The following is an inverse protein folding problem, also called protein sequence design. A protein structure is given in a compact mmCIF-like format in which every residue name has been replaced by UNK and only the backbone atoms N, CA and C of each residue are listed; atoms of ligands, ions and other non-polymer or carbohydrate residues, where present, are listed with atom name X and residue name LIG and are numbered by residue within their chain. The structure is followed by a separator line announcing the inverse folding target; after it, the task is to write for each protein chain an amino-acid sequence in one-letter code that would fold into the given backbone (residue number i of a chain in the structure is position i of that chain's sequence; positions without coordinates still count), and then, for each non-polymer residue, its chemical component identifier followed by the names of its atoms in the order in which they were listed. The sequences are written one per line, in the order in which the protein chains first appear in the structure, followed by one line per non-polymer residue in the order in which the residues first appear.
data_IF_335264113718
#
_entry.id   IF_335264113718
#
_cell.length_a   1.000
_cell.length_b   1.000
_cell.length_c   1.000
_cell.angle_alpha   90.00
_cell.angle_beta   90.00
_cell.angle_gamma   90.00
#
_symmetry.space_group_name_H-M   'P 1'
#
loop_
_entity.id
_entity.type
_entity.pdbx_description
1 polymer ?
#
# COMPACT_ATOMS: atom_id res chain seq x y z
N UNK A 1 -43.22 -33.29 11.44
CA UNK A 1 -43.81 -31.92 10.74
C UNK A 1 -44.08 -31.04 11.59
N UNK A 2 -43.25 -30.04 11.83
CA UNK A 2 -43.27 -28.60 12.17
C UNK A 2 -43.86 -28.16 13.42
N UNK A 3 -42.04 -28.20 14.22
CA UNK A 3 -42.23 -27.31 15.26
C UNK A 3 -42.22 -25.91 14.96
N UNK A 4 -43.25 -25.09 15.32
CA UNK A 4 -43.64 -24.13 15.25
C UNK A 4 -44.09 -23.57 16.86
N UNK A 5 -43.29 -22.78 17.49
CA UNK A 5 -43.85 -21.95 19.00
C UNK A 5 -42.98 -21.08 19.36
N UNK A 6 -43.57 -19.91 18.73
CA UNK A 6 -42.64 -18.85 19.08
C UNK A 6 -43.37 -18.04 20.43
N UNK A 7 -41.95 -18.28 21.29
CA UNK A 7 -42.54 -16.87 22.60
C UNK A 7 -41.08 -15.63 22.21
N UNK A 8 -41.94 -14.96 21.59
CA UNK A 8 -41.06 -13.70 21.77
C UNK A 8 -42.17 -12.82 23.24
N UNK A 9 -41.01 -12.89 23.75
CA UNK A 9 -41.31 -12.10 25.27
C UNK A 9 -40.21 -10.67 25.41
N UNK A 10 -40.52 -9.81 25.43
CA UNK A 10 -39.97 -8.59 25.55
C UNK A 10 -39.44 -8.18 26.94
N UNK A 11 -38.26 -7.75 27.16
CA UNK A 11 -37.87 -7.04 28.65
C UNK A 11 -37.12 -6.57 28.68
N UNK A 12 -38.04 -4.81 28.11
CA UNK A 12 -37.04 -4.14 28.27
C UNK A 12 -36.84 -4.10 29.74
N UNK A 13 -35.44 -3.85 30.09
CA UNK A 13 -34.95 -2.88 31.24
C UNK A 13 -33.32 -2.41 30.95
N UNK A 14 -33.11 -1.19 31.32
CA UNK A 14 -32.16 -0.40 31.70
C UNK A 14 -30.83 -0.38 30.70
N UNK A 15 -31.08 0.67 30.39
CA UNK A 15 -29.70 0.95 29.35
C UNK A 15 -29.17 1.74 30.69
N UNK A 16 -27.65 1.85 31.26
CA UNK A 16 -27.22 2.72 32.27
C UNK A 16 -27.17 3.71 31.28
N UNK A 17 -27.17 5.03 31.63
CA UNK A 17 -27.01 6.81 31.08
C UNK A 17 -25.36 6.41 31.24
N UNK A 18 -25.02 7.12 29.82
CA UNK A 18 -23.67 7.69 30.04
C UNK A 18 -23.16 8.49 30.64
N UNK A 19 -22.72 8.57 32.11
CA UNK A 19 -22.23 9.29 32.88
C UNK A 19 -21.29 10.18 31.86
N UNK A 20 -21.58 11.85 32.12
CA UNK A 20 -20.54 12.66 31.68
C UNK A 20 -20.19 12.98 32.73
N UNK A 21 -18.45 12.75 32.62
CA UNK A 21 -17.68 13.27 33.09
C UNK A 21 -16.96 14.58 33.06
N UNK A 22 -16.83 15.06 34.35
CA UNK A 22 -16.90 16.43 34.17
C UNK A 22 -15.19 16.29 33.98
N UNK A 23 -14.56 17.67 33.05
CA UNK A 23 -13.43 17.64 32.57
C UNK A 23 -12.71 18.21 33.45
N UNK A 24 -11.51 17.98 33.83
CA UNK A 24 -10.83 18.34 35.15
C UNK A 24 -9.17 18.26 34.61
N UNK A 25 -8.62 19.09 34.36
CA UNK A 25 -6.80 19.84 34.64
C UNK A 25 -5.77 18.71 33.81
N UNK A 26 -5.60 19.79 33.03
CA UNK A 26 -4.19 19.81 32.61
C UNK A 26 -3.43 19.73 33.58
N UNK A 27 -1.90 18.70 33.27
CA UNK A 27 -0.87 19.18 33.07
C UNK A 27 0.03 18.24 33.24
N UNK A 28 1.58 18.43 32.09
CA UNK A 28 2.22 17.32 32.00
C UNK A 28 3.12 17.32 30.61
N UNK A 29 3.61 18.24 30.65
CA UNK A 29 4.82 19.12 29.38
C UNK A 29 5.17 17.60 28.19
N UNK A 30 5.26 18.44 27.23
CA UNK A 30 5.96 18.17 25.99
C UNK A 30 7.33 18.81 25.96
N UNK A 31 8.77 17.52 25.88
CA UNK A 31 9.71 17.73 25.63
C UNK A 31 10.00 18.47 24.47
N UNK A 32 10.85 19.62 24.43
CA UNK A 32 11.50 20.14 23.49
C UNK A 32 12.30 19.58 22.92
N UNK A 33 12.08 19.47 21.93
CA UNK A 33 13.12 18.63 20.87
C UNK A 33 14.06 19.76 20.19
N UNK A 34 15.09 19.91 20.87
CA UNK A 34 16.35 20.66 20.16
C UNK A 34 16.10 20.57 19.15
N UNK A 35 16.12 21.20 18.11
CA UNK A 35 16.49 21.39 16.18
C UNK A 35 17.83 21.38 16.31
N UNK A 36 18.65 20.64 15.65
CA UNK A 36 20.19 20.36 15.83
C UNK A 36 20.20 21.69 13.75
N UNK A 37 21.07 22.14 13.61
CA UNK A 37 21.74 22.65 12.65
C UNK A 37 21.57 22.38 11.36
N UNK A 38 20.89 22.97 10.25
CA UNK A 38 21.36 22.24 8.74
C UNK A 38 21.75 22.18 8.14
N UNK A 39 22.22 20.72 7.56
CA UNK A 39 23.16 20.41 6.71
C UNK A 39 22.19 20.30 5.47
N UNK A 40 22.97 21.61 4.50
CA UNK A 40 23.07 21.88 3.52
C UNK A 40 22.51 21.13 2.42
N UNK A 41 22.30 21.24 1.42
CA UNK A 41 22.52 20.55 -0.37
C UNK A 41 23.36 20.53 -1.04
N UNK A 42 23.84 19.28 -0.85
CA UNK A 42 25.09 19.02 -1.17
C UNK A 42 25.00 18.35 -2.53
N UNK A 43 25.11 19.29 -3.79
CA UNK A 43 24.85 18.92 -4.73
C UNK A 43 26.37 17.67 -5.08
N UNK A 44 25.71 16.29 -6.14
CA UNK A 44 26.36 15.31 -7.07
C UNK A 44 25.97 14.86 -8.12
N UNK A 45 26.21 15.57 -9.38
CA UNK A 45 26.25 15.00 -10.46
C UNK A 45 25.32 14.04 -10.74
N UNK A 46 24.17 14.58 -11.20
CA UNK A 46 23.68 13.56 -12.78
C UNK A 46 23.66 14.29 -13.54
N UNK A 47 24.77 13.64 -14.39
CA UNK A 47 25.35 13.91 -16.02
C UNK A 47 23.84 13.88 -16.69
N UNK A 48 23.77 15.14 -17.54
CA UNK A 48 22.43 15.22 -18.23
C UNK A 48 23.67 14.79 -19.38
N UNK A 49 23.29 13.19 -20.22
CA UNK A 49 24.33 13.49 -22.02
C UNK A 49 23.21 13.84 -22.61
N UNK A 50 23.32 14.74 -23.15
CA UNK A 50 23.45 15.56 -24.59
C UNK A 50 23.57 14.50 -25.31
N UNK A 51 22.76 13.64 -26.36
CA UNK A 51 22.36 13.37 -27.24
C UNK A 51 21.88 14.04 -28.41
N UNK A 52 22.74 14.80 -29.17
CA UNK A 52 22.53 15.37 -30.51
C UNK A 52 21.30 14.51 -31.25
N UNK A 53 20.17 14.63 -31.55
CA UNK A 53 19.27 14.42 -32.10
C UNK A 53 19.34 14.91 -33.58
N UNK A 54 20.27 14.50 -34.53
CA UNK A 54 20.75 14.89 -36.22
C UNK A 54 20.22 14.04 -37.11
N UNK A 55 19.42 14.36 -37.82
CA UNK A 55 19.11 13.29 -38.88
C UNK A 55 18.22 11.92 -39.09
N UNK A 56 17.06 12.28 -38.94
CA UNK A 56 16.33 11.35 -39.79
C UNK A 56 16.53 11.31 -41.21
N UNK A 57 16.85 10.10 -41.57
CA UNK A 57 16.28 9.85 -42.79
C UNK A 57 17.57 8.27 -43.24
N UNK A 58 16.71 7.38 -43.71
CA UNK A 58 16.91 6.03 -43.57
C UNK A 58 15.90 4.88 -43.60
N UNK A 59 14.76 5.09 -44.86
CA UNK A 59 14.09 3.76 -45.10
C UNK A 59 14.93 2.19 -45.16
N UNK A 60 14.31 1.11 -44.36
CA UNK A 60 14.94 0.36 -44.76
C UNK A 60 14.09 -0.66 -45.43
N UNK A 61 15.10 -1.22 -46.44
CA UNK A 61 14.44 -2.15 -47.28
C UNK A 61 14.63 -3.77 -46.15
N UNK A 62 13.42 -4.86 -46.22
CA UNK A 62 13.16 -5.73 -46.09
C UNK A 62 14.16 -6.34 -46.38
N UNK A 63 14.81 -7.56 -45.77
CA UNK A 63 15.69 -8.31 -46.03
C UNK A 63 15.26 -9.74 -44.73
N UNK A 64 14.30 -11.10 -45.60
CA UNK A 64 13.93 -12.14 -44.14
C UNK A 64 15.06 -12.90 -44.22
N UNK A 65 15.03 -13.71 -43.18
CA UNK A 65 15.42 -14.48 -42.56
C UNK A 65 16.90 -15.02 -41.76
N UNK A 66 16.84 -14.60 -40.49
CA UNK A 66 17.37 -15.29 -39.64
C UNK A 66 16.85 -14.67 -38.25
N UNK A 67 16.02 -15.54 -37.47
CA UNK A 67 15.59 -15.40 -35.99
C UNK A 67 16.32 -15.10 -35.17
N UNK A 68 16.27 -13.93 -34.47
CA UNK A 68 17.44 -13.33 -33.65
C UNK A 68 17.05 -13.87 -32.55
N UNK A 69 17.78 -14.70 -31.74
CA UNK A 69 17.23 -15.34 -29.95
C UNK A 69 17.35 -13.52 -29.47
N UNK A 70 16.19 -13.44 -28.73
CA UNK A 70 16.36 -12.10 -27.61
C UNK A 70 17.29 -12.35 -26.76
N UNK A 71 18.38 -11.70 -27.04
CA UNK A 71 19.26 -10.97 -26.18
C UNK A 71 18.73 -9.85 -25.56
N UNK A 72 17.88 -9.97 -24.66
CA UNK A 72 17.35 -8.60 -23.75
C UNK A 72 18.25 -7.89 -22.75
N UNK A 73 18.69 -7.05 -22.96
CA UNK A 73 19.60 -5.99 -21.94
C UNK A 73 18.40 -5.73 -20.39
N UNK A 74 18.40 -5.42 -19.83
CA UNK A 74 17.07 -4.88 -18.99
C UNK A 74 17.29 -5.03 -17.61
N UNK A 75 18.32 -3.75 -17.17
CA UNK A 75 18.60 -3.11 -15.79
C UNK A 75 17.06 -2.18 -15.15
N UNK A 76 16.62 -1.69 -16.44
CA UNK A 76 15.47 -1.01 -16.12
C UNK A 76 13.63 -1.61 -16.09
N UNK A 77 13.70 -2.87 -17.59
CA UNK A 77 12.22 -3.18 -17.66
C UNK A 77 12.60 -4.04 -16.61
N UNK A 78 13.59 -5.22 -16.10
CA UNK A 78 12.95 -6.19 -14.87
C UNK A 78 12.92 -5.87 -13.49
N UNK A 79 13.36 -4.84 -13.16
CA UNK A 79 13.20 -3.66 -11.97
C UNK A 79 11.65 -3.02 -11.92
N UNK A 80 10.77 -2.82 -13.45
CA UNK A 80 9.62 -2.53 -13.02
C UNK A 80 8.60 -3.30 -13.45
N UNK A 81 8.96 -4.77 -13.96
CA UNK A 81 8.17 -6.20 -13.07
C UNK A 81 8.15 -6.64 -11.78
N UNK A 82 9.15 -6.70 -11.47
CA UNK A 82 9.37 -6.73 -10.20
C UNK A 82 8.73 -5.77 -8.89
N UNK A 83 8.10 -4.33 -9.48
CA UNK A 83 8.10 -4.05 -8.80
C UNK A 83 6.05 -4.08 -8.75
N UNK A 84 5.21 -3.94 -10.14
CA UNK A 84 4.53 -4.50 -10.44
C UNK A 84 3.80 -5.59 -9.90
N UNK A 85 4.73 -6.63 -9.55
CA UNK A 85 4.56 -8.00 -9.37
C UNK A 85 4.28 -7.74 -7.68
N UNK A 86 5.59 -7.39 -7.03
CA UNK A 86 5.15 -6.59 -6.00
C UNK A 86 3.43 -6.02 -5.40
N UNK A 87 3.27 -4.72 -6.72
CA UNK A 87 1.93 -4.16 -6.36
C UNK A 87 0.55 -5.52 -6.48
N UNK A 88 0.54 -6.66 -7.66
CA UNK A 88 -0.58 -7.80 -7.51
C UNK A 88 -0.75 -8.35 -6.09
N UNK A 89 0.98 -8.74 -5.85
CA UNK A 89 0.54 -9.39 -4.78
C UNK A 89 0.05 -8.37 -2.93
N UNK A 90 0.60 -7.60 -3.29
CA UNK A 90 -0.04 -6.58 -1.96
C UNK A 90 -1.69 -6.27 -2.18
N UNK A 91 -2.25 -6.31 -3.34
CA UNK A 91 -3.44 -6.01 -4.19
C UNK A 91 -4.15 -7.47 -2.83
N UNK A 92 -3.82 -8.56 -4.11
CA UNK A 92 -4.11 -9.93 -3.54
C UNK A 92 -4.44 -10.27 -2.50
N UNK A 93 -3.07 -9.72 -1.78
CA UNK A 93 -3.23 -10.18 -0.36
C UNK A 93 -4.30 -9.50 0.46
N UNK A 94 -4.17 -8.12 0.40
CA UNK A 94 -5.84 -7.44 1.03
C UNK A 94 -6.90 -8.01 0.55
N UNK A 95 -7.12 -8.33 -0.43
CA UNK A 95 -8.55 -8.89 -1.05
C UNK A 95 -8.90 -10.28 -0.23
N UNK A 96 -7.34 -11.43 -0.31
CA UNK A 96 -7.29 -12.83 0.30
C UNK A 96 -7.70 -12.79 1.95
N UNK A 97 -6.68 -11.79 2.62
CA UNK A 97 -7.09 -11.47 3.63
C UNK A 97 -8.61 -10.73 4.41
N UNK A 98 -9.10 -10.25 3.60
CA UNK A 98 -10.37 -9.87 3.46
C UNK A 98 -11.46 -10.81 3.86
N UNK A 99 -11.13 -11.50 2.84
CA UNK A 99 -12.11 -12.37 2.87
C UNK A 99 -12.48 -13.97 2.88
N UNK A 100 -11.23 -14.40 3.43
CA UNK A 100 -10.70 -15.96 3.99
C UNK A 100 -10.24 -15.97 5.36
N UNK A 101 -9.43 -13.60 5.86
CA UNK A 101 -9.26 -14.25 7.24
C UNK A 101 -7.56 -14.51 6.82
N UNK A 102 -6.80 -14.09 8.03
CA UNK A 102 -5.53 -14.31 8.23
C UNK A 102 -4.99 -15.47 7.98
N UNK A 103 -5.82 -16.49 8.45
CA UNK A 103 -5.37 -18.37 8.13
C UNK A 103 -5.22 -18.07 6.82
N UNK A 104 -5.83 -17.42 5.78
CA UNK A 104 -5.60 -17.90 4.46
C UNK A 104 -3.88 -18.19 4.15
N UNK A 105 -4.00 -19.47 3.27
CA UNK A 105 -2.74 -19.69 2.56
C UNK A 105 -2.09 -18.58 1.07
N UNK A 106 -0.48 -18.44 1.30
CA UNK A 106 -0.06 -18.05 0.83
C UNK A 106 -0.31 -18.43 -0.93
N UNK A 107 -0.73 -19.70 -1.07
CA UNK A 107 -0.56 -20.16 -2.48
C UNK A 107 -2.09 -19.27 -2.98
N UNK A 108 -2.77 -18.98 -2.57
CA UNK A 108 -4.19 -18.22 -3.14
C UNK A 108 -3.76 -16.83 -2.95
N UNK A 109 -3.32 -16.43 -2.39
CA UNK A 109 -2.43 -15.04 -3.15
C UNK A 109 -1.83 -15.15 -3.92
N UNK A 110 -0.92 -15.64 -4.13
CA UNK A 110 0.26 -16.17 -5.37
C UNK A 110 -0.56 -16.41 -6.54
N UNK A 111 -1.57 -17.40 -6.17
CA UNK A 111 -2.92 -17.61 -7.36
C UNK A 111 -3.38 -16.15 -8.03
N UNK A 112 -4.02 -15.58 -7.56
CA UNK A 112 -5.31 -14.56 -7.40
C UNK A 112 -3.78 -13.16 -8.01
N UNK A 113 -2.51 -13.37 -7.68
CA UNK A 113 -2.09 -12.05 -7.97
C UNK A 113 -0.72 -12.54 -9.79
N UNK A 114 -1.65 -14.18 -9.90
CA UNK A 114 -0.49 -14.32 -11.25
C UNK A 114 0.55 -14.63 -10.90
N UNK A 115 1.29 -14.98 -9.86
CA UNK A 115 2.49 -14.96 -9.55
C UNK A 115 3.07 -16.04 -9.51
N UNK A 116 4.22 -16.79 -9.33
CA UNK A 116 4.96 -17.62 -8.31
C UNK A 116 4.84 -17.73 -7.10
N UNK A 117 4.91 -18.92 -6.18
CA UNK A 117 4.59 -18.84 -4.37
C UNK A 117 6.04 -18.55 -4.16
N UNK A 118 6.93 -18.85 -5.18
CA UNK A 118 8.62 -18.26 -4.59
C UNK A 118 8.50 -17.25 -5.02
N UNK A 119 7.93 -16.10 -5.81
CA UNK A 119 8.34 -14.84 -5.92
C UNK A 119 7.49 -13.94 -5.15
N UNK A 120 6.81 -14.61 -3.87
CA UNK A 120 6.17 -14.24 -2.77
C UNK A 120 7.11 -14.33 -1.74
N UNK A 121 7.24 -15.54 -1.65
CA UNK A 121 8.30 -15.68 -0.27
C UNK A 121 9.75 -15.47 -0.82
N UNK A 122 10.08 -14.91 -1.58
CA UNK A 122 11.62 -14.25 -2.08
C UNK A 122 11.27 -12.59 -1.90
N UNK A 123 9.76 -12.18 -1.52
CA UNK A 123 9.81 -10.74 -1.03
C UNK A 123 9.14 -10.90 0.39
N UNK A 124 8.53 -11.46 0.49
CA UNK A 124 8.09 -12.12 2.08
C UNK A 124 7.82 -13.39 2.50
N UNK A 125 9.83 -13.47 3.06
CA UNK A 125 9.97 -14.72 3.96
C UNK A 125 9.03 -15.33 4.78
N UNK A 126 8.23 -14.70 5.17
CA UNK A 126 6.86 -15.12 6.22
C UNK A 126 5.34 -14.15 5.82
N UNK A 127 4.37 -14.70 6.39
CA UNK A 127 3.24 -14.60 6.61
C UNK A 127 3.42 -13.12 6.80
N UNK A 128 3.69 -13.22 8.38
CA UNK A 128 4.03 -12.12 9.17
C UNK A 128 4.25 -10.40 8.32
N UNK A 129 5.16 -11.22 7.29
CA UNK A 129 6.49 -10.01 7.24
C UNK A 129 5.50 -9.64 5.77
N UNK A 130 4.13 -10.18 5.17
CA UNK A 130 3.85 -9.54 3.94
C UNK A 130 2.01 -8.68 4.43
N UNK A 131 1.76 -9.29 6.13
CA UNK A 131 0.83 -8.53 7.10
C UNK A 131 1.38 -7.36 7.65
N UNK A 132 2.56 -7.25 8.17
CA UNK A 132 3.75 -5.68 8.42
C UNK A 132 3.10 -5.10 7.27
N UNK A 133 4.07 -5.33 5.88
CA UNK A 133 3.79 -4.81 5.58
C UNK A 133 2.96 -4.01 4.84
N UNK A 134 1.77 -4.84 4.66
CA UNK A 134 -0.08 -4.41 4.33
C UNK A 134 -0.13 -3.29 5.19
N UNK A 135 -0.11 -3.56 6.47
CA UNK A 135 -0.74 -3.01 7.72
C UNK A 135 -0.13 -1.11 7.45
N UNK A 136 1.42 -1.40 7.32
CA UNK A 136 2.21 -0.25 6.96
C UNK A 136 2.29 1.00 6.28
N UNK A 137 1.50 0.05 4.41
CA UNK A 137 1.15 1.08 3.82
C UNK A 137 0.03 1.26 3.94
N UNK A 138 -1.18 1.05 4.68
CA UNK A 138 -2.47 1.56 5.11
C UNK A 138 -2.25 2.38 6.06
N UNK A 139 -1.56 2.15 6.99
CA UNK A 139 -1.08 3.19 8.40
C UNK A 139 -0.87 4.39 7.49
N UNK A 140 0.30 4.30 6.34
CA UNK A 140 0.89 5.38 6.10
C UNK A 140 -0.04 6.33 5.19
N UNK A 141 -0.94 5.62 4.35
CA UNK A 141 -2.56 5.97 3.38
C UNK A 141 -2.69 7.21 4.34
N UNK A 142 -3.31 6.52 5.45
CA UNK A 142 -4.71 7.23 6.30
C UNK A 142 -3.81 8.38 6.86
N UNK A 143 -2.34 8.47 7.27
CA UNK A 143 -1.49 9.34 8.00
C UNK A 143 -1.45 10.25 6.67
N UNK A 144 -1.53 10.06 5.61
CA UNK A 144 -0.98 10.89 4.98
C UNK A 144 -2.44 11.58 3.65
N UNK A 145 -3.36 10.64 4.46
CA UNK A 145 -4.89 12.05 3.84
C UNK A 145 -4.90 12.75 5.55
N UNK A 146 -5.05 11.92 6.71
CA UNK A 146 -5.04 13.09 7.64
C UNK A 146 -4.45 14.70 7.68
N UNK A 147 -3.35 14.44 7.50
CA UNK A 147 -2.05 15.51 7.17
C UNK A 147 -2.67 16.10 5.94
N UNK A 148 -2.73 15.90 4.82
CA UNK A 148 -3.68 16.51 3.78
C UNK A 148 -4.93 17.64 4.01
N UNK A 149 -5.85 16.56 4.89
CA UNK A 149 -7.13 16.98 6.07
C UNK A 149 -6.40 17.90 6.68
N UNK A 150 -5.73 18.05 7.63
CA UNK A 150 -5.44 19.16 8.64
C UNK A 150 -4.70 20.48 7.65
N UNK A 151 -4.40 20.30 6.59
CA UNK A 151 -3.26 21.31 5.62
C UNK A 151 -4.42 22.20 5.09
N UNK A 152 -5.58 21.50 4.52
CA UNK A 152 -6.90 22.15 3.83
C UNK A 152 -7.85 23.21 4.70
N UNK A 153 -8.26 24.46 4.25
CA UNK A 153 -8.81 25.40 4.83
C UNK A 153 -10.47 24.49 4.93
N UNK A 154 -11.08 23.87 5.42
CA UNK A 154 -12.46 22.91 5.81
C UNK A 154 -12.49 22.41 6.47
N UNK A 155 -13.39 21.69 6.79
CA UNK A 155 -13.89 20.44 8.16
C UNK A 155 -13.02 19.72 8.37
N UNK A 156 -11.90 19.41 9.25
CA UNK A 156 -11.13 18.02 8.91
C UNK A 156 -11.72 16.98 9.31
N UNK A 157 -12.86 16.90 9.35
CA UNK A 157 -13.88 15.35 9.57
C UNK A 157 -14.29 15.10 7.91
N UNK A 158 -14.74 15.95 7.55
CA UNK A 158 -14.96 15.38 6.01
C UNK A 158 -13.83 15.42 5.32
N UNK A 159 -13.04 15.45 5.31
CA UNK A 159 -11.65 14.91 4.27
C UNK A 159 -11.12 13.65 4.79
N UNK A 160 -11.31 13.10 6.28
CA UNK A 160 -11.45 11.56 6.27
C UNK A 160 -12.74 10.70 6.29
N UNK A 161 -13.62 10.85 5.89
CA UNK A 161 -14.44 10.26 5.37
C UNK A 161 -14.83 9.84 4.36
N UNK A 162 -13.69 9.66 3.37
CA UNK A 162 -13.79 9.16 1.46
C UNK A 162 -12.80 8.32 1.84
#
# INVERSE_FOLDING_TARGET
MRSQRFHREAVHRGLPEPGVRPAGAADGGVPAVRRGPGSGPGAAGSAVATVDRSSADGQAPAVAGVEPLPAVAGGGVLRTDARRNLHHVVSAARDVFGELGYEAPIEEIARRARVGVGTVYRRFPTKGSLIRHIVGEETRRLTERAERALGEEGDPWAAVEG
#
